data_IF_730619170840
#
_entry.id   IF_730619170840
#
_cell.length_a   1.000
_cell.length_b   1.000
_cell.length_c   1.000
_cell.angle_alpha   90.00
_cell.angle_beta   90.00
_cell.angle_gamma   90.00
#
_symmetry.space_group_name_H-M   'P 1'
#
loop_
_entity.id
_entity.type
_entity.pdbx_description
1 polymer ?
#
# COMPACT_ATOMS: atom_id res chain seq x y z
N UNK A 1 -21.47 2.28 14.27
CA UNK A 1 -20.00 2.42 14.84
C UNK A 1 -19.28 1.56 15.81
N UNK A 2 -19.78 0.67 16.82
CA UNK A 2 -19.49 -0.73 17.09
C UNK A 2 -18.96 -2.19 16.21
N UNK A 3 -19.52 -2.18 14.70
CA UNK A 3 -19.12 -2.61 13.94
C UNK A 3 -17.94 -2.38 12.93
N UNK A 4 -17.81 -1.18 13.12
CA UNK A 4 -16.64 -0.21 12.02
C UNK A 4 -15.44 -0.72 12.95
N UNK A 5 -15.48 -0.58 14.09
CA UNK A 5 -13.98 -0.53 14.84
C UNK A 5 -13.34 -2.09 14.99
N UNK A 6 -14.15 -2.79 15.02
CA UNK A 6 -13.97 -4.38 15.44
C UNK A 6 -13.24 -4.79 14.00
N UNK A 7 -13.85 -4.96 12.97
CA UNK A 7 -13.95 -5.46 11.62
C UNK A 7 -12.65 -5.65 11.11
N UNK A 8 -11.96 -4.77 11.08
CA UNK A 8 -10.39 -5.24 10.42
C UNK A 8 -9.89 -5.42 11.29
N UNK A 9 -9.48 -5.75 13.03
CA UNK A 9 -8.92 -6.29 13.88
C UNK A 9 -9.12 -7.63 13.72
N UNK A 10 -10.77 -8.15 13.53
CA UNK A 10 -10.97 -9.47 13.12
C UNK A 10 -10.50 -10.24 12.21
N UNK A 11 -10.60 -9.63 11.42
CA UNK A 11 -9.87 -9.56 10.21
C UNK A 11 -8.64 -10.22 10.14
N UNK A 12 -7.70 -9.37 10.45
CA UNK A 12 -6.60 -9.61 10.89
C UNK A 12 -6.12 -11.01 11.56
N UNK A 13 -6.75 -10.91 13.27
CA UNK A 13 -6.74 -11.76 13.91
C UNK A 13 -6.89 -13.35 13.39
N UNK A 14 -8.46 -13.33 12.56
CA UNK A 14 -8.89 -15.10 11.89
C UNK A 14 -7.12 -15.05 10.86
N UNK A 15 -6.99 -13.88 10.02
CA UNK A 15 -6.31 -14.24 8.64
C UNK A 15 -6.33 -14.98 7.67
N UNK A 16 -5.57 -15.98 7.15
CA UNK A 16 -6.04 -16.52 5.79
C UNK A 16 -7.14 -17.13 5.61
N UNK A 17 -7.87 -17.93 6.50
CA UNK A 17 -9.01 -18.99 6.54
C UNK A 17 -10.54 -18.30 6.48
N UNK A 18 -10.76 -16.98 6.93
CA UNK A 18 -11.50 -16.07 6.71
C UNK A 18 -11.65 -15.44 5.35
N UNK A 19 -10.72 -15.34 4.65
CA UNK A 19 -10.52 -14.70 3.13
C UNK A 19 -11.68 -14.92 2.05
N UNK A 20 -12.20 -16.50 2.10
CA UNK A 20 -13.14 -16.70 1.01
C UNK A 20 -14.94 -16.21 1.40
N UNK A 21 -14.54 -16.17 2.69
CA UNK A 21 -15.81 -15.22 3.37
C UNK A 21 -16.54 -14.12 3.24
N UNK A 22 -14.85 -13.49 3.72
CA UNK A 22 -15.32 -11.76 3.29
C UNK A 22 -15.07 -11.47 2.08
N UNK A 23 -13.91 -12.01 1.07
CA UNK A 23 -14.45 -11.81 -0.42
C UNK A 23 -16.02 -12.46 -0.64
N UNK A 24 -16.59 -13.12 -0.15
CA UNK A 24 -18.23 -13.37 -0.97
C UNK A 24 -19.07 -12.50 -0.12
N UNK A 25 -18.65 -11.51 0.43
CA UNK A 25 -19.41 -10.34 1.04
C UNK A 25 -19.88 -8.89 -0.13
N UNK A 26 -18.85 -9.71 -0.95
CA UNK A 26 -19.17 -8.19 -2.30
C UNK A 26 -20.07 -8.14 -3.21
N UNK A 27 -20.81 -9.53 -3.22
CA UNK A 27 -21.97 -10.38 -3.51
C UNK A 27 -23.16 -10.25 -3.12
N UNK A 28 -23.00 -9.72 -1.74
CA UNK A 28 -24.43 -9.84 -1.05
C UNK A 28 -25.38 -8.58 -1.18
N UNK A 29 -26.66 -8.78 -1.45
CA UNK A 29 -27.98 -8.31 -1.86
C UNK A 29 -27.84 -6.54 -1.36
N UNK A 30 -27.60 -7.08 0.09
CA UNK A 30 -28.00 -6.03 1.10
C UNK A 30 -26.62 -5.36 1.55
N UNK A 31 -25.38 -5.56 0.60
CA UNK A 31 -24.24 -4.87 0.67
C UNK A 31 -24.37 -3.16 0.61
N UNK A 32 -24.03 -2.60 1.57
CA UNK A 32 -24.45 -1.20 1.24
C UNK A 32 -22.51 -0.76 0.94
N UNK A 33 -22.64 0.49 0.16
CA UNK A 33 -21.27 0.93 -0.55
C UNK A 33 -20.33 1.15 0.77
N UNK A 34 -20.64 1.55 1.42
CA UNK A 34 -19.40 2.54 2.67
C UNK A 34 -18.93 0.44 3.64
N UNK A 35 -19.71 -0.53 2.87
CA UNK A 35 -19.34 -1.41 3.67
C UNK A 35 -18.40 -2.39 2.25
N UNK A 36 -18.81 -1.64 1.13
CA UNK A 36 -18.27 -2.58 0.29
C UNK A 36 -16.63 -2.30 0.35
N UNK A 37 -16.25 -0.63 0.98
CA UNK A 37 -14.98 -0.67 1.58
C UNK A 37 -13.97 -1.07 2.40
N UNK A 38 -15.11 -1.42 3.17
CA UNK A 38 -14.44 -2.19 4.68
C UNK A 38 -14.21 -3.54 4.09
N UNK A 39 -14.91 -4.20 3.23
CA UNK A 39 -14.57 -5.51 2.45
C UNK A 39 -13.34 -5.53 2.02
N UNK A 40 -12.73 -4.68 0.96
CA UNK A 40 -11.65 -4.47 0.79
C UNK A 40 -10.36 -4.45 1.28
N UNK A 41 -10.83 -3.62 2.33
CA UNK A 41 -9.89 -3.35 3.88
C UNK A 41 -9.76 -4.87 4.50
N UNK A 42 -10.77 -5.51 4.98
CA UNK A 42 -11.03 -6.70 5.44
C UNK A 42 -9.76 -7.73 4.88
N UNK A 43 -10.28 -8.01 3.25
CA UNK A 43 -9.61 -8.87 1.91
C UNK A 43 -8.06 -8.47 2.38
N UNK A 44 -7.79 -7.02 2.92
CA UNK A 44 -6.10 -7.00 2.75
C UNK A 44 -5.84 -7.17 4.02
N UNK A 45 -6.79 -6.78 4.88
CA UNK A 45 -5.69 -7.20 6.31
C UNK A 45 -6.01 -9.14 6.92
N UNK A 46 -6.66 -9.99 6.24
CA UNK A 46 -6.79 -11.20 6.34
C UNK A 46 -6.17 -12.53 5.00
N UNK A 47 -6.72 -12.02 4.08
CA UNK A 47 -5.87 -12.71 2.79
C UNK A 47 -4.53 -12.65 2.50
N UNK A 48 -3.68 -11.59 3.01
CA UNK A 48 -1.88 -11.47 2.43
C UNK A 48 -1.85 -11.61 1.20
N UNK A 49 -0.70 -11.94 0.23
CA UNK A 49 -0.53 -11.91 -0.80
C UNK A 49 -1.82 -12.79 -1.54
N UNK A 50 -2.46 -13.55 -1.29
CA UNK A 50 -3.91 -14.01 -2.35
C UNK A 50 -4.87 -13.15 -2.31
N UNK A 51 -4.91 -11.87 -1.49
CA UNK A 51 -5.92 -10.64 -1.55
C UNK A 51 -5.49 -10.09 -3.08
N UNK A 52 -4.06 -10.08 -3.15
CA UNK A 52 -3.68 -9.11 -4.23
C UNK A 52 -4.19 -9.17 -5.59
N UNK A 53 -4.50 -10.46 -6.07
CA UNK A 53 -4.98 -10.41 -7.61
C UNK A 53 -6.48 -10.00 -7.68
N UNK A 54 -7.10 -10.31 -6.23
CA UNK A 54 -8.69 -9.52 -6.12
C UNK A 54 -8.80 -8.12 -6.22
N UNK A 55 -8.14 -7.78 -5.06
CA UNK A 55 -8.08 -6.44 -5.21
C UNK A 55 -7.62 -5.38 -6.71
N UNK A 56 -6.35 -6.03 -6.86
CA UNK A 56 -6.32 -5.21 -8.21
C UNK A 56 -7.31 -5.64 -9.55
N UNK A 57 -7.99 -6.52 -9.69
CA UNK A 57 -9.29 -6.67 -10.42
C UNK A 57 -10.47 -5.68 -10.03
N UNK A 58 -10.47 -5.24 -8.78
CA UNK A 58 -11.55 -3.96 -7.91
C UNK A 58 -11.14 -2.62 -8.50
N UNK A 59 -9.77 -2.58 -9.17
CA UNK A 59 -9.06 -1.54 -8.81
C UNK A 59 -9.12 -1.38 -10.66
N UNK A 60 -9.12 -1.86 -11.09
CA UNK A 60 -9.84 -1.95 -12.77
C UNK A 60 -11.27 -2.36 -13.58
N UNK A 61 -11.83 -2.86 -12.59
CA UNK A 61 -13.30 -2.89 -12.60
C UNK A 61 -14.05 -1.33 -11.93
N UNK A 62 -13.23 -0.26 -11.11
CA UNK A 62 -13.65 0.90 -10.75
C UNK A 62 -12.63 1.74 -11.21
N UNK A 63 -12.38 2.04 -12.27
CA UNK A 63 -12.05 3.57 -13.15
C UNK A 63 -12.72 4.22 -13.24
N UNK A 64 -12.36 5.48 -13.34
CA UNK A 64 -12.62 7.01 -13.77
C UNK A 64 -13.33 7.66 -12.19
N UNK A 65 -13.63 8.71 -12.20
CA UNK A 65 -14.05 9.64 -10.80
C UNK A 65 -15.25 9.03 -9.76
N UNK A 66 -15.96 8.23 -10.33
CA UNK A 66 -17.62 7.45 -9.71
C UNK A 66 -16.48 6.19 -8.79
N UNK A 67 -15.29 5.74 -9.29
CA UNK A 67 -14.74 4.58 -8.44
C UNK A 67 -13.68 4.56 -7.90
N UNK A 68 -13.95 6.01 -7.27
CA UNK A 68 -12.19 6.48 -6.69
C UNK A 68 -12.37 6.09 -5.32
N UNK A 69 -13.69 6.31 -4.62
CA UNK A 69 -13.48 5.63 -2.95
C UNK A 69 -13.32 4.26 -3.18
N UNK A 70 -13.28 3.55 -3.76
CA UNK A 70 -13.27 2.13 -4.11
C UNK A 70 -11.56 1.59 -4.42
N UNK A 71 -10.92 2.49 -5.37
CA UNK A 71 -9.63 2.40 -5.88
C UNK A 71 -8.56 2.94 -4.45
N UNK A 72 -9.36 3.97 -3.88
CA UNK A 72 -8.32 4.47 -2.19
C UNK A 72 -8.74 3.04 -1.77
N UNK A 73 -9.58 2.98 -1.19
CA UNK A 73 -9.99 1.07 -0.73
C UNK A 73 -8.89 0.36 -0.57
N UNK A 74 -9.01 0.17 -2.16
CA UNK A 74 -8.50 -1.37 -2.45
C UNK A 74 -6.54 -1.02 -2.67
N UNK A 75 -6.21 0.76 -2.85
CA UNK A 75 -4.79 0.51 -2.61
C UNK A 75 -4.40 0.37 -0.93
N UNK A 76 -5.45 1.03 0.11
CA UNK A 76 -5.50 0.70 1.48
C UNK A 76 -5.26 -1.09 1.96
N UNK A 77 -6.18 -1.44 1.23
CA UNK A 77 -6.36 -3.26 0.96
C UNK A 77 -4.97 -3.58 0.90
N UNK A 78 -4.35 -3.44 -0.18
CA UNK A 78 -3.06 -3.71 -0.82
C UNK A 78 -2.14 -3.38 0.18
N UNK A 79 -2.09 -2.33 0.82
CA UNK A 79 -0.55 -2.10 1.75
C UNK A 79 -1.47 -3.11 3.08
N UNK A 80 -2.54 -3.17 3.42
CA UNK A 80 -2.87 -3.93 4.74
C UNK A 80 -2.51 -5.60 4.22
N UNK A 81 -2.08 -6.30 3.01
CA UNK A 81 -1.48 -7.35 2.81
C UNK A 81 -0.02 -7.82 3.43
N UNK A 82 0.57 -6.71 3.64
CA UNK A 82 1.98 -7.12 3.87
C UNK A 82 2.69 -7.95 2.80
N UNK A 83 2.46 -7.66 1.53
CA UNK A 83 2.71 -8.44 0.39
C UNK A 83 3.94 -7.85 -0.09
N UNK A 84 4.48 -8.49 -0.56
CA UNK A 84 5.71 -8.51 -1.66
C UNK A 84 4.68 -8.02 -3.41
N UNK A 85 4.19 -8.87 -3.19
CA UNK A 85 3.02 -8.87 -4.48
C UNK A 85 2.19 -7.38 -5.14
N UNK A 86 1.79 -7.49 -3.74
CA UNK A 86 1.41 -5.60 -3.29
C UNK A 86 2.14 -4.25 -4.07
N UNK A 87 3.52 -4.40 -4.09
CA UNK A 87 4.37 -3.67 -4.16
C UNK A 87 4.15 -2.76 -5.79
N UNK A 88 4.51 -3.83 -6.89
CA UNK A 88 3.89 -2.91 -8.20
C UNK A 88 2.08 -2.83 -8.60
N UNK A 89 1.38 -3.40 -7.97
CA UNK A 89 -0.09 -2.87 -7.59
C UNK A 89 0.08 -1.33 -7.35
N UNK A 90 0.68 -1.21 -6.05
CA UNK A 90 1.00 -0.07 -5.24
C UNK A 90 1.29 1.09 -6.19
N UNK A 91 2.85 0.89 -6.61
CA UNK A 91 3.52 1.20 -7.92
C UNK A 91 2.73 2.03 -8.93
N UNK A 92 2.24 1.35 -9.37
CA UNK A 92 0.98 1.76 -10.76
C UNK A 92 -0.17 2.91 -10.23
N UNK A 93 -0.50 2.54 -8.64
CA UNK A 93 -1.36 3.43 -8.05
C UNK A 93 -0.49 4.73 -7.37
N UNK A 94 0.16 5.29 -8.04
CA UNK A 94 1.46 6.55 -7.38
C UNK A 94 0.89 6.87 -9.06
N UNK A 95 0.82 6.64 -10.02
CA UNK A 95 0.08 7.29 -11.51
C UNK A 95 -1.10 7.57 -11.32
N UNK A 96 -1.90 7.29 -10.34
CA UNK A 96 -3.37 7.54 -10.48
C UNK A 96 -3.99 9.04 -10.64
N UNK A 97 -4.84 9.67 -11.76
CA UNK A 97 -5.07 10.70 -11.99
C UNK A 97 -5.94 11.62 -10.49
N UNK A 98 -6.20 10.91 -9.58
CA UNK A 98 -6.93 11.00 -7.80
C UNK A 98 -6.00 10.96 -7.07
N UNK A 99 -5.63 12.26 -6.60
CA UNK A 99 -4.53 12.59 -5.38
C UNK A 99 -4.30 11.74 -4.26
N UNK A 100 -5.95 11.33 -3.54
CA UNK A 100 -6.00 10.40 -2.97
C UNK A 100 -6.06 8.97 -3.00
N UNK A 101 -6.18 8.39 -4.47
CA UNK A 101 -5.79 7.25 -4.57
C UNK A 101 -3.44 7.46 -4.15
N UNK A 102 -3.11 8.27 -5.47
CA UNK A 102 -1.61 8.53 -5.04
C UNK A 102 -1.43 8.60 -3.63
N UNK A 103 -1.92 9.60 -2.65
CA UNK A 103 -1.75 9.48 -1.21
C UNK A 103 -1.88 7.98 -0.33
N UNK A 104 -2.78 7.10 -0.75
CA UNK A 104 -2.97 5.81 -0.55
C UNK A 104 -1.89 4.85 -0.80
N UNK A 105 -2.10 5.04 -2.52
CA UNK A 105 -0.99 3.79 -2.75
C UNK A 105 0.58 3.90 -2.17
N UNK A 106 1.36 5.30 -1.99
CA UNK A 106 2.51 6.12 -1.25
C UNK A 106 1.80 5.33 0.36
N UNK A 107 1.01 5.62 0.61
CA UNK A 107 0.78 4.71 2.54
C UNK A 107 1.36 3.62 2.39
N UNK A 108 0.46 2.57 1.61
CA UNK A 108 0.19 1.25 1.52
C UNK A 108 2.00 0.74 1.36
N UNK A 109 2.75 1.50 0.30
CA UNK A 109 4.43 1.24 -0.18
C UNK A 109 4.66 1.14 1.59
N UNK A 110 4.17 2.06 1.97
CA UNK A 110 5.40 2.62 3.35
C UNK A 110 4.86 1.18 4.45
N UNK A 111 3.73 1.32 5.00
CA UNK A 111 3.03 0.11 5.60
C UNK A 111 4.26 -1.34 5.48
N UNK A 112 4.65 -2.01 3.65
CA UNK A 112 4.71 -2.95 3.26
C UNK A 112 6.57 -2.71 3.54
N UNK A 113 7.27 -1.33 3.35
CA UNK A 113 8.41 -0.85 4.03
C UNK A 113 8.23 -1.23 5.48
N UNK A 114 7.81 -0.85 6.12
CA UNK A 114 7.37 -1.25 8.06
C UNK A 114 7.87 -2.91 8.17
N UNK A 115 8.01 -3.74 7.50
CA UNK A 115 8.24 -5.02 7.42
C UNK A 115 9.75 -5.54 7.62
N UNK A 116 10.52 -4.34 6.87
CA UNK A 116 11.57 -4.34 6.84
C UNK A 116 12.31 -5.98 6.33
N UNK A 117 11.56 -6.57 5.39
CA UNK A 117 12.01 -7.83 5.19
C UNK A 117 13.13 -7.70 3.80
N UNK A 118 14.09 -8.31 3.43
CA UNK A 118 14.66 -8.16 2.89
C UNK A 118 14.53 -7.75 1.46
N UNK A 119 14.04 -8.98 0.98
CA UNK A 119 13.56 -8.68 -0.21
C UNK A 119 12.95 -7.84 -1.14
N UNK A 120 12.44 -6.47 0.08
CA UNK A 120 11.61 -5.61 -0.16
C UNK A 120 12.31 -4.14 -0.29
N UNK A 121 13.08 -4.32 0.36
CA UNK A 121 14.10 -3.23 0.26
C UNK A 121 14.72 -2.68 -1.14
N UNK A 122 15.62 -3.47 -2.31
CA UNK A 122 15.42 -2.90 -3.43
C UNK A 122 14.47 -2.54 -4.46
N UNK A 123 13.48 -3.14 -4.10
CA UNK A 123 12.60 -2.73 -4.80
C UNK A 123 11.22 -1.60 -4.44
N UNK A 124 11.33 -1.28 -2.78
CA UNK A 124 10.59 -0.11 -2.79
C UNK A 124 11.59 1.26 -2.79
N UNK A 125 13.09 1.03 -2.37
CA UNK A 125 14.12 1.96 -2.63
C UNK A 125 13.91 2.64 -4.05
N UNK A 126 13.54 1.58 -4.79
CA UNK A 126 13.82 2.13 -6.52
C UNK A 126 12.73 3.06 -6.42
N UNK A 127 11.21 3.26 -5.69
CA UNK A 127 9.96 3.56 -6.08
C UNK A 127 10.27 5.01 -5.08
N UNK A 128 10.45 4.81 -3.85
CA UNK A 128 10.41 6.00 -3.07
C UNK A 128 11.55 6.63 -3.12
N UNK A 129 12.66 6.54 -3.52
CA UNK A 129 13.50 7.76 -3.90
C UNK A 129 13.23 8.65 -5.27
N UNK A 130 12.64 8.14 -6.36
CA UNK A 130 11.89 9.25 -7.11
C UNK A 130 10.85 9.60 -5.85
N UNK A 131 9.89 9.00 -5.17
CA UNK A 131 9.07 9.92 -4.71
C UNK A 131 9.04 10.76 -3.85
N UNK A 132 10.47 11.05 -3.10
CA UNK A 132 10.82 11.89 -2.29
C UNK A 132 10.43 13.28 -3.13
N UNK A 133 11.06 12.99 -4.45
CA UNK A 133 11.20 14.23 -5.32
C UNK A 133 9.83 15.33 -5.88
N UNK A 134 8.54 13.92 -5.96
CA UNK A 134 7.23 13.83 -6.29
C UNK A 134 6.45 15.02 -5.09
N UNK A 135 7.00 13.99 -3.46
CA UNK A 135 6.50 14.76 -2.18
C UNK A 135 6.65 16.07 -2.26
N UNK A 136 4.98 16.49 -2.36
CA UNK A 136 4.92 18.03 -2.40
C UNK A 136 4.51 18.45 -0.76
N UNK A 137 4.15 17.29 0.49
CA UNK A 137 3.78 17.60 1.71
C UNK A 137 4.90 17.05 2.61
N UNK A 138 5.16 18.13 3.31
CA UNK A 138 6.49 18.15 4.07
C UNK A 138 6.23 16.83 4.85
N UNK A 139 5.02 16.36 5.49
CA UNK A 139 5.06 15.29 6.07
C UNK A 139 4.91 14.27 5.33
N UNK A 140 4.43 13.74 4.15
CA UNK A 140 5.09 13.01 3.25
C UNK A 140 6.40 12.52 2.95
N UNK A 141 7.04 13.79 2.85
CA UNK A 141 8.80 13.56 2.52
C UNK A 141 9.28 13.44 3.72
N UNK A 142 8.96 13.49 4.92
CA UNK A 142 9.41 13.02 5.98
C UNK A 142 9.31 11.51 6.18
N UNK A 143 7.93 11.04 5.82
CA UNK A 143 7.58 9.35 6.04
C UNK A 143 8.40 8.87 4.99
N UNK A 144 9.09 8.95 4.29
CA UNK A 144 9.76 8.66 3.04
C UNK A 144 10.83 8.44 3.48
N UNK A 145 11.28 9.59 4.05
CA UNK A 145 13.06 9.53 4.27
C UNK A 145 12.90 8.35 5.77
N UNK A 146 12.25 8.65 6.56
CA UNK A 146 12.18 8.10 7.54
C UNK A 146 12.25 6.65 7.67
N UNK A 147 11.30 5.99 6.24
CA UNK A 147 11.14 4.84 5.81
C UNK A 147 12.51 4.23 5.04
N UNK A 148 13.18 5.23 3.94
CA UNK A 148 14.11 4.90 3.59
C UNK A 148 15.08 4.55 4.47
N UNK A 149 15.58 5.50 5.63
CA UNK A 149 16.79 5.23 6.69
C UNK A 149 16.40 4.07 7.37
N UNK A 150 15.45 3.52 7.40
CA UNK A 150 14.79 2.41 8.54
C UNK A 150 15.24 1.16 7.53
N UNK A 151 14.83 0.63 5.62
CA UNK A 151 15.13 0.20 5.19
C UNK A 151 16.79 -0.25 4.87
N UNK A 152 17.61 1.19 4.79
CA UNK A 152 19.01 1.13 4.32
C UNK A 152 20.24 1.02 5.38
N UNK A 153 19.57 1.65 6.40
CA UNK A 153 20.28 1.61 7.78
C UNK A 153 21.27 3.12 7.60
N UNK A 154 21.00 3.89 6.52
CA UNK A 154 21.60 5.35 6.22
C UNK A 154 21.08 6.24 6.72
N UNK A 155 21.93 6.58 7.70
CA UNK A 155 21.35 7.83 8.57
C UNK A 155 21.84 9.53 8.59
N UNK A 156 23.08 9.36 7.41
CA UNK A 156 24.14 10.53 7.38
C UNK A 156 23.59 10.96 6.41
N UNK A 157 22.63 10.74 5.25
CA UNK A 157 22.28 11.50 4.24
C UNK A 157 21.64 13.01 3.92
N UNK A 158 21.91 13.65 3.44
CA UNK A 158 20.55 14.94 3.35
C UNK A 158 19.42 14.60 3.45
N UNK A 159 18.45 15.16 3.80
CA UNK A 159 16.65 15.50 3.39
C UNK A 159 16.40 15.59 2.16
N UNK A 160 17.28 15.45 0.61
CA UNK A 160 17.30 15.88 -0.53
C UNK A 160 16.92 14.46 -1.16
N UNK A 161 16.27 14.60 -2.26
CA UNK A 161 16.18 13.82 -3.34
C UNK A 161 17.45 13.52 -4.12
N UNK A 162 18.27 14.47 -4.39
CA UNK A 162 19.22 14.02 -5.48
C UNK A 162 20.40 13.26 -4.21
N UNK A 163 20.52 13.38 -3.41
CA UNK A 163 21.16 12.75 -2.10
C UNK A 163 20.91 11.61 -2.64
N UNK A 164 19.87 11.19 -2.08
CA UNK A 164 19.37 9.37 -2.18
C UNK A 164 18.95 9.43 -3.47
N UNK A 165 19.29 10.03 -4.49
CA UNK A 165 19.45 9.22 -5.75
C UNK A 165 20.45 9.00 -6.11
N UNK A 166 21.70 9.34 -5.93
CA UNK A 166 23.24 9.78 -6.06
C UNK A 166 23.70 8.07 -5.15
N UNK A 167 22.70 8.04 -3.74
CA UNK A 167 23.54 6.91 -2.73
C UNK A 167 23.03 5.59 -3.67
N UNK A 168 21.73 5.66 -4.32
CA UNK A 168 20.87 4.57 -5.06
C UNK A 168 21.49 4.13 -5.91
N UNK A 169 22.38 5.35 -7.55
CA UNK A 169 23.22 5.08 -8.40
C UNK A 169 24.21 4.34 -7.69
N UNK A 170 25.09 4.28 -6.81
CA UNK A 170 26.24 3.56 -6.16
C UNK A 170 26.02 2.62 -5.63
N UNK A 171 24.73 2.27 -4.93
CA UNK A 171 24.61 1.18 -4.06
C UNK A 171 23.32 0.38 -4.40
N UNK A 172 22.86 0.41 -5.10
CA UNK A 172 21.06 -0.04 -5.43
C UNK A 172 21.47 -1.56 -5.85
N UNK A 173 22.23 -1.85 -6.87
CA UNK A 173 22.93 -3.33 -6.99
C UNK A 173 23.27 -3.87 -5.77
N UNK A 174 23.99 -3.67 -4.92
CA UNK A 174 24.54 -4.21 -3.80
C UNK A 174 23.54 -4.82 -3.04
N UNK A 175 22.31 -3.93 -2.48
CA UNK A 175 21.66 -3.86 -1.64
C UNK A 175 20.76 -5.74 -1.34
N UNK A 176 20.82 -6.24 -1.12
CA UNK A 176 19.97 -7.56 -0.71
C UNK A 176 19.40 -7.39 0.60
#
# INVERSE_FOLDING_TARGET
TFHSTVWLPVCQLVGPPIYPYVKSLLAHPELRDLWRLKVYQGMGGCGGAIAVPDLVAMIRANEGEEGQPDRVACMQGLGLTYAVEAIEPLKEGLRDPDEKVREMALEGLLEIASLKKTETIAPLCSILIPELRRAEKAKTRRLILDSLRDLTGVTDLPDTAPAWEEWWRSNGGKIE
#
